data_IF_422250347245
#
_entry.id   IF_422250347245
#
_cell.length_a   1.000
_cell.length_b   1.000
_cell.length_c   1.000
_cell.angle_alpha   90.00
_cell.angle_beta   90.00
_cell.angle_gamma   90.00
#
_symmetry.space_group_name_H-M   'P 1'
#
loop_
_entity.id
_entity.type
_entity.pdbx_description
1 polymer ?
#
# COMPACT_ATOMS: atom_id res chain seq x y z
N UNK A 1 19.71 14.47 -18.11
CA UNK A 1 18.01 13.43 -18.53
C UNK A 1 17.01 13.65 -18.21
N UNK A 2 16.02 13.83 -18.46
CA UNK A 2 14.55 14.07 -18.24
C UNK A 2 14.01 13.45 -16.94
N UNK A 3 13.93 13.69 -15.19
CA UNK A 3 13.70 12.40 -14.49
C UNK A 3 12.10 12.15 -14.99
N UNK A 4 12.42 10.83 -14.66
CA UNK A 4 11.11 10.18 -15.40
C UNK A 4 10.39 9.65 -14.25
N UNK A 5 8.50 10.46 -13.95
CA UNK A 5 7.87 10.54 -12.91
C UNK A 5 6.93 9.00 -13.12
N UNK A 6 6.95 8.73 -11.64
CA UNK A 6 6.55 7.19 -11.21
C UNK A 6 5.03 7.46 -10.24
N UNK A 7 4.18 6.82 -10.22
CA UNK A 7 3.38 6.69 -9.72
C UNK A 7 2.39 5.28 -9.34
N UNK A 8 2.65 4.66 -8.51
CA UNK A 8 2.54 2.83 -8.85
C UNK A 8 1.01 2.56 -7.37
N UNK A 9 0.64 3.46 -7.02
CA UNK A 9 -0.22 3.17 -5.76
C UNK A 9 -1.41 4.36 -5.45
N UNK A 10 -2.33 3.98 -6.39
CA UNK A 10 -3.55 5.10 -7.01
C UNK A 10 -5.04 4.38 -7.05
N UNK A 11 -5.96 5.02 -6.94
CA UNK A 11 -6.98 4.58 -6.97
C UNK A 11 -8.34 5.20 -7.77
N UNK A 12 -9.29 4.95 -8.20
CA UNK A 12 -10.41 5.81 -9.09
C UNK A 12 -12.11 4.92 -8.25
N UNK A 13 -12.72 5.52 -8.68
CA UNK A 13 -14.44 5.38 -8.68
C UNK A 13 -14.59 3.91 -8.53
N UNK A 14 -13.64 2.88 -8.83
CA UNK A 14 -13.91 1.51 -8.77
C UNK A 14 -13.14 1.02 -7.47
N UNK A 15 -12.42 1.64 -6.89
CA UNK A 15 -12.24 1.45 -5.00
C UNK A 15 -13.67 1.98 -4.58
N UNK A 16 -13.60 1.80 -3.65
CA UNK A 16 -15.12 2.04 -2.57
C UNK A 16 -15.27 3.44 -2.36
N UNK A 17 -13.75 4.04 -1.82
CA UNK A 17 -13.47 5.45 -1.43
C UNK A 17 -13.32 6.24 -2.54
N UNK A 18 -12.96 5.78 -3.59
CA UNK A 18 -12.31 6.41 -5.08
C UNK A 18 -13.40 7.61 -5.19
N UNK A 19 -12.76 8.98 -5.47
CA UNK A 19 -13.81 10.09 -5.58
C UNK A 19 -13.22 10.41 -7.50
N UNK A 20 -12.58 10.06 -8.01
CA UNK A 20 -12.12 10.77 -9.71
C UNK A 20 -12.35 9.46 -10.34
N UNK A 21 -13.11 9.76 -11.36
CA UNK A 21 -13.23 8.21 -12.30
C UNK A 21 -11.83 8.09 -12.89
N UNK A 22 -11.38 6.60 -13.78
CA UNK A 22 -10.44 5.92 -13.81
C UNK A 22 -9.43 7.07 -15.13
N UNK A 23 -10.74 7.20 -15.81
CA UNK A 23 -9.62 8.25 -17.09
C UNK A 23 -9.43 9.31 -16.67
N UNK A 24 -10.20 10.04 -16.15
CA UNK A 24 -9.41 11.44 -15.25
C UNK A 24 -8.22 11.37 -14.69
N UNK A 25 -7.88 10.70 -13.58
CA UNK A 25 -6.69 10.11 -12.99
C UNK A 25 -5.48 9.71 -14.03
N UNK A 26 -5.61 9.18 -15.06
CA UNK A 26 -5.46 9.08 -16.17
C UNK A 26 -4.71 10.06 -17.03
N UNK A 27 -5.78 11.19 -17.47
CA UNK A 27 -5.63 12.29 -18.18
C UNK A 27 -4.47 12.98 -17.29
N UNK A 28 -5.02 13.33 -15.67
CA UNK A 28 -4.62 14.23 -14.86
C UNK A 28 -2.49 13.43 -14.88
N UNK A 29 -2.36 12.40 -15.01
CA UNK A 29 -1.12 11.64 -14.81
C UNK A 29 -0.26 11.80 -16.09
N UNK A 30 -1.18 11.67 -17.08
CA UNK A 30 -0.27 12.04 -18.45
C UNK A 30 -0.38 13.50 -18.37
N UNK A 31 -0.45 14.50 -18.22
CA UNK A 31 -0.87 15.63 -17.82
C UNK A 31 0.52 16.52 -16.93
N UNK A 32 0.88 15.67 -16.16
CA UNK A 32 1.52 15.81 -14.89
C UNK A 32 3.26 14.82 -15.57
N UNK A 33 3.14 14.54 -17.08
CA UNK A 33 4.16 14.24 -17.20
C UNK A 33 4.77 12.54 -16.64
N UNK A 34 3.81 12.26 -16.03
CA UNK A 34 4.26 10.68 -15.21
C UNK A 34 4.99 9.61 -16.60
N UNK A 35 5.95 8.76 -16.09
CA UNK A 35 5.81 7.85 -17.33
C UNK A 35 5.12 6.61 -16.80
N UNK A 36 5.32 6.36 -15.76
CA UNK A 36 4.38 4.76 -15.03
C UNK A 36 3.24 4.85 -13.88
N UNK A 37 2.10 4.99 -14.56
CA UNK A 37 1.24 5.05 -13.72
C UNK A 37 0.52 3.65 -13.43
N UNK A 38 0.10 3.60 -12.13
CA UNK A 38 -0.15 2.23 -11.60
C UNK A 38 -1.59 2.41 -11.14
N UNK A 39 -2.66 1.92 -11.25
CA UNK A 39 -3.84 2.22 -10.62
C UNK A 39 -3.96 0.70 -10.07
N UNK A 40 -4.21 0.25 -8.38
CA UNK A 40 -4.22 -0.59 -7.57
C UNK A 40 -5.44 -0.64 -6.71
N UNK A 41 -6.86 -1.01 -7.65
CA UNK A 41 -8.39 -0.77 -7.01
C UNK A 41 -8.02 -1.65 -5.58
N UNK A 42 -9.04 -1.63 -4.78
CA UNK A 42 -9.05 -2.32 -3.18
C UNK A 42 -9.74 -3.45 -3.18
N UNK A 43 -9.03 -5.05 -3.33
CA UNK A 43 -9.64 -6.31 -3.11
C UNK A 43 -9.66 -6.13 -1.92
N UNK A 44 -10.47 -6.12 -1.03
CA UNK A 44 -10.35 -6.48 0.43
C UNK A 44 -11.23 -7.53 1.30
N UNK A 45 -10.19 -8.94 0.75
CA UNK A 45 -11.13 -10.47 0.86
C UNK A 45 -10.74 -10.33 2.39
N UNK A 46 -9.59 -9.45 3.10
CA UNK A 46 -9.50 -9.34 4.36
C UNK A 46 -10.91 -9.07 5.62
N UNK A 47 -11.63 -8.03 4.53
CA UNK A 47 -12.93 -8.06 5.34
C UNK A 47 -14.06 -8.88 4.21
N UNK A 48 -13.91 -9.11 3.47
CA UNK A 48 -15.25 -10.38 3.58
C UNK A 48 -14.99 -11.69 4.15
N UNK A 49 -13.84 -12.08 4.23
CA UNK A 49 -14.16 -12.97 5.36
C UNK A 49 -14.25 -12.74 6.85
N UNK A 50 -14.03 -11.89 7.15
CA UNK A 50 -14.45 -10.94 8.82
C UNK A 50 -15.80 -11.09 8.71
N UNK A 51 -16.67 -10.29 7.13
CA UNK A 51 -17.88 -10.28 7.19
C UNK A 51 -18.83 -11.77 7.23
N UNK A 52 -18.22 -13.02 6.44
CA UNK A 52 -18.92 -14.09 6.78
C UNK A 52 -18.60 -14.42 7.82
N UNK A 53 -18.04 -14.25 8.70
CA UNK A 53 -17.50 -14.83 10.38
C UNK A 53 -18.67 -14.37 11.14
N UNK A 54 -18.73 -13.26 10.83
CA UNK A 54 -19.81 -11.86 11.52
C UNK A 54 -18.78 -11.28 12.35
N UNK A 55 -17.65 -11.15 12.47
CA UNK A 55 -16.48 -10.30 13.11
C UNK A 55 -16.03 -8.79 12.79
N UNK A 56 -16.46 -8.75 11.23
CA UNK A 56 -16.40 -7.46 10.84
C UNK A 56 -17.07 -6.31 11.37
N UNK A 57 -16.55 -4.96 11.80
CA UNK A 57 -16.87 -3.79 12.59
C UNK A 57 -18.54 -3.82 11.52
N UNK A 58 -18.23 -3.73 10.54
CA UNK A 58 -19.26 -3.18 9.34
C UNK A 58 -19.25 -3.52 8.30
N UNK A 59 -20.06 -3.84 7.51
CA UNK A 59 -20.65 -3.95 5.89
C UNK A 59 -19.49 -3.17 5.02
N UNK A 60 -18.61 -3.84 4.55
CA UNK A 60 -17.99 -3.21 3.28
C UNK A 60 -18.84 -3.15 2.22
N UNK A 61 -18.04 -2.26 1.35
CA UNK A 61 -18.22 -2.20 0.18
C UNK A 61 -16.95 -2.61 -1.30
N UNK A 62 -17.21 -3.61 -1.69
CA UNK A 62 -16.59 -4.27 -2.88
C UNK A 62 -16.08 -3.82 -4.06
N UNK A 63 -15.06 -3.37 -4.38
CA UNK A 63 -14.44 -3.11 -6.51
C UNK A 63 -15.13 -4.44 -7.19
N UNK A 64 -15.92 -4.10 -8.28
CA UNK A 64 -16.12 -4.70 -9.39
C UNK A 64 -15.03 -5.05 -9.69
N UNK A 65 -13.85 -6.22 -9.83
CA UNK A 65 -12.90 -6.13 -10.60
C UNK A 65 -13.42 -6.97 -11.74
N UNK A 66 -14.12 -7.04 -12.08
CA UNK A 66 -14.59 -7.61 -13.68
C UNK A 66 -14.59 -6.31 -14.54
N UNK A 67 -15.55 -5.54 -14.55
CA UNK A 67 -15.83 -4.12 -14.90
C UNK A 67 -14.52 -3.17 -14.83
N UNK A 68 -13.74 -3.02 -13.78
CA UNK A 68 -12.15 -2.11 -13.67
C UNK A 68 -11.13 -3.12 -14.54
N UNK A 69 -10.93 -4.30 -14.24
CA UNK A 69 -10.41 -5.16 -15.79
C UNK A 69 -10.39 -4.65 -16.61
N UNK A 70 -11.74 -5.03 -17.16
CA UNK A 70 -11.68 -4.24 -18.19
C UNK A 70 -11.63 -3.16 -18.97
N UNK A 71 -12.33 -1.91 -18.31
CA UNK A 71 -12.03 -1.00 -18.62
C UNK A 71 -10.55 -0.40 -18.31
N UNK A 72 -10.11 -0.85 -17.50
CA UNK A 72 -8.54 -0.42 -16.94
C UNK A 72 -7.42 -1.09 -18.20
N UNK A 73 -8.31 -2.55 -18.70
CA UNK A 73 -6.96 -2.54 -19.93
C UNK A 73 -7.32 -1.94 -21.00
N UNK A 74 -8.96 -1.88 -21.37
CA UNK A 74 -8.97 -1.08 -22.68
C UNK A 74 -8.01 0.69 -22.09
N UNK A 75 -8.42 1.39 -21.22
CA UNK A 75 -7.71 2.39 -21.09
C UNK A 75 -5.69 2.42 -21.66
N UNK A 76 -5.78 1.26 -20.97
CA UNK A 76 -3.93 0.76 -21.04
C UNK A 76 -3.81 0.64 -22.12
N UNK A 77 -4.37 -0.15 -23.34
CA UNK A 77 -4.19 0.50 -24.69
C UNK A 77 -4.14 1.29 -25.78
N UNK A 78 -4.94 2.66 -25.00
CA UNK A 78 -5.02 3.74 -25.38
C UNK A 78 -4.55 4.81 -24.95
N UNK A 79 -3.80 4.40 -23.68
CA UNK A 79 -2.90 5.39 -23.55
C UNK A 79 -1.25 4.99 -23.97
N UNK A 80 -1.16 3.95 -24.23
CA UNK A 80 0.16 3.36 -24.66
C UNK A 80 0.79 4.19 -25.77
N UNK A 81 2.21 4.43 -25.64
CA UNK A 81 3.17 5.17 -26.53
C UNK A 81 3.11 6.63 -25.46
N UNK A 82 2.29 7.17 -24.82
CA UNK A 82 2.02 8.60 -24.32
C UNK A 82 2.24 7.92 -22.84
N UNK A 83 1.77 6.97 -22.05
CA UNK A 83 2.13 6.83 -20.64
C UNK A 83 2.33 5.16 -20.46
N UNK A 84 2.62 4.94 -19.81
CA UNK A 84 2.50 3.37 -19.27
C UNK A 84 1.87 2.18 -17.81
N UNK A 85 0.26 2.80 -18.49
CA UNK A 85 -0.43 2.54 -17.45
C UNK A 85 -0.12 0.95 -17.15
N UNK A 86 0.20 0.74 -15.45
CA UNK A 86 -0.22 -0.59 -14.88
C UNK A 86 -1.03 -1.16 -14.23
N UNK A 87 -2.12 -1.75 -14.72
CA UNK A 87 -3.27 -2.46 -14.62
C UNK A 87 -3.09 -3.18 -12.82
N UNK A 88 -2.70 -3.06 -11.78
CA UNK A 88 -2.60 -3.38 -10.64
C UNK A 88 -3.89 -4.02 -9.85
N UNK A 89 -3.56 -4.41 -8.30
CA UNK A 89 -4.53 -4.69 -6.85
C UNK A 89 -3.88 -3.87 -5.85
N UNK A 90 -4.53 -3.62 -4.74
CA UNK A 90 -3.99 -3.69 -3.34
C UNK A 90 -4.81 -4.40 -2.93
N UNK A 91 -4.26 -5.27 -1.99
CA UNK A 91 -5.00 -6.67 -1.10
C UNK A 91 -5.03 -6.30 -0.28
N UNK A 92 -5.74 -6.36 0.93
CA UNK A 92 -5.86 -6.66 2.29
C UNK A 92 -5.62 -7.90 2.84
N UNK A 93 -4.45 -7.91 3.24
CA UNK A 93 -4.07 -8.91 3.93
C UNK A 93 -4.58 -9.69 5.53
N UNK A 94 -4.67 -10.52 5.58
CA UNK A 94 -4.98 -11.21 6.60
C UNK A 94 -4.56 -12.50 6.79
N UNK A 95 -4.47 -13.18 8.35
CA UNK A 95 -3.99 -14.55 8.41
C UNK A 95 -5.20 -15.87 7.76
N UNK A 96 -5.82 -15.12 7.19
CA UNK A 96 -7.28 -16.41 7.04
C UNK A 96 -6.57 -16.72 5.43
N UNK A 97 -6.57 -18.03 5.93
CA UNK A 97 -6.29 -18.96 4.40
C UNK A 97 -7.26 -19.09 3.06
N UNK A 98 -8.35 -18.69 3.88
CA UNK A 98 -9.60 -18.49 2.94
C UNK A 98 -9.43 -17.32 1.69
N UNK A 99 -8.96 -16.29 2.16
CA UNK A 99 -9.21 -14.70 1.94
C UNK A 99 -7.47 -15.28 0.72
N UNK A 100 -6.40 -15.82 1.17
CA UNK A 100 -5.19 -15.98 0.09
C UNK A 100 -5.81 -17.08 -0.72
N UNK A 101 -6.74 -18.00 -1.14
CA UNK A 101 -6.97 -18.62 -1.63
C UNK A 101 -8.07 -18.05 -2.90
N UNK A 102 -8.29 -17.03 -2.24
CA UNK A 102 -9.74 -15.96 -3.09
C UNK A 102 -8.16 -15.08 -3.95
N UNK A 103 -7.42 -14.47 -3.39
CA UNK A 103 -6.15 -13.92 -3.71
C UNK A 103 -5.77 -14.48 -4.85
N UNK A 104 -5.30 -15.87 -5.17
CA UNK A 104 -4.72 -16.44 -5.65
C UNK A 104 -5.45 -16.74 -7.32
N UNK A 105 -6.83 -16.67 -6.79
CA UNK A 105 -8.07 -17.15 -7.99
C UNK A 105 -8.10 -15.68 -8.64
N UNK A 106 -8.27 -14.79 -7.73
CA UNK A 106 -8.13 -13.39 -8.41
C UNK A 106 -7.07 -13.47 -8.82
N UNK A 107 -5.77 -13.38 -8.82
CA UNK A 107 -4.45 -13.10 -9.61
C UNK A 107 -4.40 -14.13 -10.81
N UNK A 108 -5.10 -15.41 -11.32
CA UNK A 108 -4.95 -16.31 -12.17
C UNK A 108 -6.50 -15.68 -12.89
N UNK A 109 -7.10 -14.91 -12.38
CA UNK A 109 -8.76 -14.68 -13.06
C UNK A 109 -7.87 -13.25 -14.08
N UNK A 110 -7.68 -12.26 -13.69
CA UNK A 110 -7.12 -10.74 -13.77
C UNK A 110 -6.09 -10.72 -14.56
N UNK A 111 -5.01 -11.60 -13.88
CA UNK A 111 -3.69 -11.05 -14.10
C UNK A 111 -3.53 -9.83 -14.34
N UNK A 112 -3.00 -9.27 -12.97
CA UNK A 112 -2.77 -7.84 -12.53
C UNK A 112 -0.94 -7.73 -13.39
N UNK A 113 -1.15 -6.50 -13.71
CA UNK A 113 0.48 -6.32 -14.04
C UNK A 113 1.45 -6.35 -12.62
N UNK A 114 0.39 -5.51 -11.56
CA UNK A 114 1.40 -5.72 -10.36
C UNK A 114 0.46 -5.80 -9.05
N UNK A 115 1.04 -6.34 -7.73
CA UNK A 115 -0.17 -6.14 -6.62
C UNK A 115 0.93 -5.00 -5.65
N UNK A 116 -0.40 -5.03 -4.84
CA UNK A 116 0.61 -4.05 -3.96
C UNK A 116 -0.16 -4.73 -2.32
N UNK A 117 0.65 -5.18 -1.69
CA UNK A 117 -0.07 -6.40 -0.46
C UNK A 117 -0.08 -5.36 0.86
N UNK A 118 -1.32 -4.85 1.62
CA UNK A 118 -1.32 -3.80 2.63
C UNK A 118 -2.15 -4.44 3.58
N UNK A 119 -1.66 -3.68 5.03
CA UNK A 119 -2.29 -4.02 6.16
C UNK A 119 -3.54 -3.05 6.20
N UNK A 120 -4.70 -3.32 6.41
CA UNK A 120 -5.88 -2.13 6.41
C UNK A 120 -6.26 -2.75 8.02
N UNK A 121 -6.51 -3.80 8.13
CA UNK A 121 -6.98 -4.36 9.16
C UNK A 121 -6.66 -5.03 10.60
N UNK A 122 -6.95 -5.25 11.21
CA UNK A 122 -6.45 -6.21 12.73
C UNK A 122 -7.52 -7.03 13.21
N UNK A 123 -7.75 -8.50 12.41
CA UNK A 123 -8.89 -9.70 12.91
C UNK A 123 -10.08 -8.74 12.61
N UNK A 124 -9.95 -8.30 11.28
CA UNK A 124 -11.43 -7.92 10.78
C UNK A 124 -12.08 -6.63 11.21
N UNK A 125 -11.48 -5.67 11.78
CA UNK A 125 -11.49 -4.36 12.69
C UNK A 125 -10.49 -3.50 11.55
N UNK A 126 -11.31 -2.01 10.51
CA UNK A 126 -10.51 -1.57 10.10
C UNK A 126 -10.00 -0.48 10.93
N UNK A 127 -8.23 0.11 10.64
CA UNK A 127 -7.80 1.01 11.15
C UNK A 127 -8.41 2.59 11.51
N UNK A 128 -8.76 2.37 9.67
CA UNK A 128 -9.56 3.94 9.59
C UNK A 128 -10.45 3.87 10.58
N UNK A 129 -11.38 3.53 11.01
CA UNK A 129 -12.48 3.12 11.63
C UNK A 129 -11.97 3.13 13.21
N UNK A 130 -10.70 3.23 13.44
CA UNK A 130 -10.11 3.37 14.71
C UNK A 130 -10.59 1.23 15.91
N UNK A 131 -11.49 0.82 15.12
CA UNK A 131 -11.72 -0.33 16.33
C UNK A 131 -10.39 -1.05 16.58
N UNK A 132 -9.37 -0.92 16.06
CA UNK A 132 -8.07 -2.11 16.55
C UNK A 132 -7.62 -1.42 18.07
N UNK A 133 -7.86 -0.18 17.84
CA UNK A 133 -7.28 0.77 19.22
C UNK A 133 -7.69 0.37 20.24
N UNK A 134 -9.04 -0.36 20.57
CA UNK A 134 -9.90 -0.59 21.50
C UNK A 134 -10.40 -2.14 21.42
N UNK A 135 -10.28 -2.08 22.94
CA UNK A 135 -11.03 -3.23 23.47
C UNK A 135 -12.07 -3.13 24.53
N UNK A 136 -12.92 -4.32 24.56
CA UNK A 136 -14.13 -4.03 25.51
C UNK A 136 -13.95 -4.86 26.34
N UNK A 137 -13.74 -3.97 27.49
CA UNK A 137 -13.71 -4.32 29.31
C UNK A 137 -14.99 -4.01 30.06
N UNK A 138 -15.62 -5.26 30.75
CA UNK A 138 -16.35 -5.13 31.62
C UNK A 138 -17.97 -4.10 31.10
N UNK A 139 -17.88 -4.58 29.94
CA UNK A 139 -19.34 -3.42 28.76
C UNK A 139 -18.52 -1.86 28.22
N UNK A 140 -17.01 -1.75 28.42
CA UNK A 140 -16.81 -0.23 28.43
C UNK A 140 -16.01 -0.47 27.08
N UNK A 141 -15.48 0.63 26.23
CA UNK A 141 -14.81 0.78 25.39
C UNK A 141 -12.98 1.12 25.94
N UNK A 142 -11.95 -0.06 26.29
CA UNK A 142 -11.26 1.13 26.51
C UNK A 142 -9.79 0.82 25.46
N UNK A 143 -9.08 2.41 25.47
CA UNK A 143 -8.03 2.21 24.85
C UNK A 143 -7.21 1.29 24.71
N UNK A 144 -6.14 0.60 24.14
CA UNK A 144 -5.59 -0.56 24.20
C UNK A 144 -3.87 0.32 23.91
N UNK A 145 -3.17 -0.17 24.90
CA UNK A 145 -1.78 0.35 24.87
C UNK A 145 -1.07 0.78 23.28
N UNK A 146 -0.60 1.59 23.19
CA UNK A 146 0.14 2.15 22.09
C UNK A 146 1.28 0.82 21.78
N UNK A 147 1.90 0.63 22.79
CA UNK A 147 2.96 -0.45 22.03
C UNK A 147 2.60 -2.22 21.88
N UNK A 148 1.13 -2.49 22.67
CA UNK A 148 0.47 -3.54 22.65
C UNK A 148 -0.07 -3.48 21.01
N UNK A 149 -1.13 -2.90 20.17
CA UNK A 149 -1.26 -2.43 19.24
C UNK A 149 -0.60 -2.31 18.00
N UNK A 150 1.21 -1.60 18.36
CA UNK A 150 2.34 -1.47 17.00
C UNK A 150 2.53 -3.15 17.58
N UNK A 151 2.90 -3.65 17.81
CA UNK A 151 3.95 -4.63 17.62
C UNK A 151 2.95 -5.73 17.49
N UNK A 152 1.42 -5.64 17.77
CA UNK A 152 1.10 -6.95 16.60
C UNK A 152 0.52 -6.38 15.47
N UNK A 153 0.41 -5.22 15.16
CA UNK A 153 0.56 -4.94 13.64
C UNK A 153 1.76 -4.96 12.96
N UNK A 154 3.32 -4.61 13.41
CA UNK A 154 4.58 -4.79 12.40
C UNK A 154 4.22 -6.34 12.62
N UNK A 155 4.31 -7.31 13.51
CA UNK A 155 3.82 -8.67 13.65
C UNK A 155 3.13 -9.45 12.05
N UNK A 156 1.80 -8.62 12.11
CA UNK A 156 0.58 -8.78 11.27
C UNK A 156 2.09 -8.57 9.64
N UNK A 157 2.60 -7.48 9.87
CA UNK A 157 2.96 -7.10 8.38
C UNK A 157 4.11 -7.92 8.11
N UNK A 158 4.99 -8.56 9.39
CA UNK A 158 5.64 -9.78 8.73
C UNK A 158 5.48 -10.79 8.34
N UNK A 159 4.05 -11.26 8.86
CA UNK A 159 3.65 -12.30 8.16
C UNK A 159 3.04 -11.93 6.57
N UNK A 160 2.30 -10.85 6.61
CA UNK A 160 1.88 -10.61 5.20
C UNK A 160 3.07 -10.64 3.56
N UNK A 161 4.26 -9.77 4.67
CA UNK A 161 5.37 -10.40 3.84
C UNK A 161 5.86 -11.88 3.14
N UNK A 162 5.50 -12.89 4.30
CA UNK A 162 5.57 -14.24 4.09
C UNK A 162 4.82 -14.82 3.74
N UNK A 163 3.30 -14.48 3.11
CA UNK A 163 2.69 -14.99 2.73
C UNK A 163 2.83 -15.67 1.12
N UNK A 164 2.11 -16.72 0.43
CA UNK A 164 2.36 -17.75 -0.31
C UNK A 164 1.60 -17.38 -1.15
N UNK A 165 0.87 -16.12 -1.65
CA UNK A 165 0.21 -15.53 -3.06
C UNK A 165 1.35 -14.73 -3.69
N UNK A 166 1.23 -14.51 -4.87
CA UNK A 166 2.21 -13.35 -5.55
C UNK A 166 1.75 -11.99 -5.32
N UNK A 167 2.82 -11.38 -4.78
CA UNK A 167 2.49 -9.45 -4.52
C UNK A 167 3.91 -9.25 -5.37
N UNK A 168 3.77 -8.33 -5.70
CA UNK A 168 5.16 -7.06 -5.72
C UNK A 168 5.31 -5.88 -5.11
N UNK A 169 4.53 -5.27 -4.05
CA UNK A 169 5.05 -4.42 -3.34
C UNK A 169 4.81 -5.10 -2.02
N UNK A 170 5.02 -4.23 -0.53
CA UNK A 170 4.91 -3.99 0.62
C UNK A 170 4.13 -2.53 0.41
N UNK A 171 2.74 -2.10 0.76
CA UNK A 171 2.24 -1.04 0.97
C UNK A 171 2.28 -0.63 2.43
N UNK A 172 2.80 0.47 2.60
CA UNK A 172 2.16 1.31 3.38
C UNK A 172 2.78 1.49 4.68
N UNK A 173 3.74 0.72 5.11
CA UNK A 173 3.84 0.12 6.51
C UNK A 173 4.06 1.04 7.34
N UNK A 174 3.32 0.80 8.50
CA UNK A 174 3.46 1.94 9.66
C UNK A 174 1.63 3.07 9.19
N UNK A 175 0.86 1.77 8.10
CA UNK A 175 -0.42 2.29 8.46
C UNK A 175 -1.37 2.18 9.44
N UNK A 176 -1.23 1.66 10.52
CA UNK A 176 -1.65 1.75 11.85
C UNK A 176 -1.70 3.45 12.71
N UNK A 177 -0.35 3.89 12.45
CA UNK A 177 0.14 5.61 12.77
C UNK A 177 -0.60 5.93 12.17
N UNK A 178 -1.60 6.09 11.35
CA UNK A 178 -2.23 7.43 10.55
C UNK A 178 -3.73 7.36 11.40
N UNK A 179 -4.53 6.66 11.61
CA UNK A 179 -5.55 6.77 12.50
C UNK A 179 -5.32 6.42 14.28
N UNK A 180 -4.07 6.58 14.12
CA UNK A 180 -4.18 6.11 16.24
C UNK A 180 -4.01 7.15 16.80
N UNK A 181 -4.94 6.69 18.11
CA UNK A 181 -5.55 7.92 19.16
C UNK A 181 -4.94 8.46 19.82
N UNK A 182 -3.26 8.16 19.94
CA UNK A 182 -2.23 8.43 20.42
C UNK A 182 -2.13 9.97 20.76
N UNK A 183 -1.95 10.68 21.63
CA UNK A 183 -0.72 11.47 21.10
C UNK A 183 0.54 11.68 20.64
N UNK A 184 1.65 11.13 21.26
CA UNK A 184 2.58 10.68 20.50
C UNK A 184 2.28 9.51 19.38
N UNK A 185 1.72 9.04 18.15
CA UNK A 185 1.77 8.39 17.32
C UNK A 185 2.56 7.80 16.71
N UNK A 186 4.11 8.67 16.65
CA UNK A 186 5.27 8.07 15.73
C UNK A 186 5.47 6.26 15.95
N UNK A 187 5.65 5.31 15.08
CA UNK A 187 6.33 4.47 14.72
C UNK A 187 7.57 4.32 15.00
N UNK A 188 8.15 5.23 15.99
CA UNK A 188 9.89 4.93 15.87
C UNK A 188 10.66 3.56 15.93
N UNK A 189 11.87 3.59 14.53
CA UNK A 189 12.43 2.67 14.58
C UNK A 189 13.22 2.16 15.98
N UNK A 190 13.43 2.60 17.02
CA UNK A 190 14.38 2.28 18.33
C UNK A 190 12.72 1.80 19.19
N UNK A 191 11.71 2.15 19.18
CA UNK A 191 10.88 1.71 20.13
C UNK A 191 10.38 0.04 19.32
N UNK A 192 10.58 -0.46 18.57
CA UNK A 192 10.22 -1.28 17.40
C UNK A 192 11.38 -2.13 16.58
N UNK A 193 12.25 -1.82 17.03
CA UNK A 193 13.80 -2.27 16.28
C UNK A 193 13.91 -3.79 15.92
N UNK A 194 13.37 -4.64 16.34
CA UNK A 194 13.48 -6.08 16.20
C UNK A 194 12.11 -6.30 15.27
N UNK A 195 11.05 -5.89 15.39
CA UNK A 195 9.99 -6.18 14.46
C UNK A 195 10.37 -5.38 13.32
N UNK A 196 10.60 -4.42 13.02
CA UNK A 196 10.94 -3.60 11.83
C UNK A 196 12.14 -3.97 11.01
N UNK A 197 12.96 -4.39 11.64
CA UNK A 197 13.96 -4.82 11.14
C UNK A 197 13.87 -6.28 10.51
N UNK A 198 13.39 -7.19 11.19
CA UNK A 198 12.89 -8.76 10.53
C UNK A 198 12.06 -8.37 9.21
N UNK A 199 10.73 -7.56 9.46
CA UNK A 199 10.47 -7.17 8.46
C UNK A 199 10.94 -6.56 7.08
N UNK A 200 12.18 -5.35 7.52
CA UNK A 200 12.74 -5.17 5.90
C UNK A 200 13.72 -5.87 5.72
N UNK A 201 14.13 -6.88 6.47
CA UNK A 201 15.09 -8.13 5.96
C UNK A 201 14.47 -9.25 5.20
N UNK A 202 13.40 -9.19 5.69
CA UNK A 202 12.30 -10.63 5.09
C UNK A 202 11.81 -10.05 3.52
N UNK A 203 11.73 -8.76 3.42
CA UNK A 203 11.12 -7.75 2.40
C UNK A 203 12.58 -8.01 1.10
N UNK A 204 13.38 -7.99 1.65
CA UNK A 204 14.73 -7.66 0.39
C UNK A 204 15.34 -9.48 0.44
N UNK A 205 14.81 -9.69 1.51
CA UNK A 205 15.50 -11.35 1.15
C UNK A 205 14.35 -12.56 -0.03
N UNK A 206 13.21 -11.91 0.11
CA UNK A 206 11.82 -12.14 -0.79
C UNK A 206 12.27 -11.02 -2.19
N UNK A 207 13.08 -10.43 -2.24
CA UNK A 207 13.05 -9.20 -3.40
C UNK A 207 11.97 -8.34 -3.48
N UNK A 208 11.34 -8.18 -2.92
CA UNK A 208 9.76 -7.66 -2.49
C UNK A 208 10.25 -6.00 -3.05
N UNK A 209 9.39 -5.09 -3.24
CA UNK A 209 9.56 -3.48 -3.21
C UNK A 209 8.94 -3.08 -1.78
N UNK A 210 9.86 -1.96 -1.16
CA UNK A 210 9.25 -1.36 -0.06
C UNK A 210 8.59 -0.66 -0.84
N UNK A 211 6.62 0.22 -0.30
CA UNK A 211 6.76 1.45 -0.60
C UNK A 211 7.13 2.50 0.27
N UNK A 212 6.93 3.44 -0.70
CA UNK A 212 7.43 5.05 -0.02
C UNK A 212 5.75 5.74 -0.53
N UNK A 213 5.18 5.54 0.76
CA UNK A 213 3.35 6.30 0.13
C UNK A 213 3.36 7.65 0.81
N UNK A 214 3.06 8.56 0.01
CA UNK A 214 3.23 9.84 0.89
C UNK A 214 1.48 10.29 0.68
N UNK A 215 0.68 9.52 1.36
CA UNK A 215 -1.11 9.60 1.94
C UNK A 215 -0.67 9.25 3.34
N UNK A 216 0.20 10.46 4.21
CA UNK A 216 0.19 9.97 5.50
C UNK A 216 -0.80 11.38 6.34
N UNK A 217 -2.23 11.59 5.86
CA UNK A 217 -2.99 12.44 6.23
C UNK A 217 -2.94 12.55 7.88
N UNK A 218 -2.76 13.83 8.34
CA UNK A 218 -2.74 13.90 9.50
C UNK A 218 -1.16 13.15 10.47
N UNK A 219 -0.73 12.78 9.99
CA UNK A 219 0.62 12.14 10.20
C UNK A 219 1.53 12.62 10.75
N UNK A 220 2.61 12.49 11.59
CA UNK A 220 3.60 12.87 11.50
C UNK A 220 4.47 13.33 11.27
N UNK A 221 4.95 11.58 10.35
CA UNK A 221 5.63 11.95 8.88
C UNK A 221 4.70 12.42 7.64
N UNK A 222 5.54 12.86 6.92
CA UNK A 222 5.21 13.22 5.43
C UNK A 222 4.82 11.68 4.53
N UNK A 223 5.69 10.59 5.17
CA UNK A 223 5.24 9.18 4.54
C UNK A 223 5.20 8.45 5.42
N UNK A 224 4.50 6.95 4.51
CA UNK A 224 4.49 5.49 5.04
C UNK A 224 5.77 4.83 4.46
N UNK A 225 7.06 3.87 5.04
CA UNK A 225 6.84 4.69 6.32
C UNK A 225 7.93 5.60 6.68
N UNK A 226 7.98 6.30 7.63
CA UNK A 226 9.00 6.97 7.62
C UNK A 226 10.83 7.20 7.17
N UNK A 227 10.98 8.33 7.21
CA UNK A 227 12.34 8.43 6.88
C UNK A 227 13.55 7.69 7.53
N UNK A 228 13.43 7.80 9.04
CA UNK A 228 14.05 6.81 9.74
C UNK A 228 14.11 5.36 9.21
N UNK A 229 12.70 4.41 9.30
CA UNK A 229 12.59 3.30 8.79
C UNK A 229 13.14 2.94 7.44
N UNK A 230 13.31 3.78 6.20
CA UNK A 230 13.66 4.21 4.65
C UNK A 230 15.03 4.03 5.11
N UNK A 231 15.96 4.64 6.07
CA UNK A 231 17.56 4.64 6.02
C UNK A 231 18.17 3.30 6.75
N UNK A 232 16.94 2.97 7.40
CA UNK A 232 17.84 1.71 7.81
C UNK A 232 17.16 0.42 6.79
N UNK A 233 16.43 0.56 6.12
CA UNK A 233 15.98 -0.60 4.82
C UNK A 233 17.36 -0.29 3.86
N UNK A 234 17.57 0.57 4.13
CA UNK A 234 18.85 1.00 2.78
C UNK A 234 19.97 0.75 3.62
N UNK A 235 20.55 0.18 5.21
CA UNK A 235 21.40 -0.02 5.62
C UNK A 235 21.10 -1.19 5.54
N UNK A 236 20.18 -2.19 5.69
CA UNK A 236 20.43 -3.23 5.86
C UNK A 236 20.39 -3.88 4.56
N UNK A 237 20.99 -2.95 3.35
CA UNK A 237 21.11 -3.47 1.90
C UNK A 237 19.49 -3.51 0.66
N UNK A 238 18.52 -3.20 1.72
CA UNK A 238 17.38 -2.62 0.23
C UNK A 238 17.52 -1.89 -0.12
N UNK A 239 17.37 -2.07 -1.57
CA UNK A 239 17.36 -1.10 -2.66
C UNK A 239 15.94 -1.03 -3.63
N UNK A 240 15.37 -1.94 -3.30
CA UNK A 240 13.91 -1.93 -4.44
C UNK A 240 13.14 -1.29 -3.76
N UNK A 241 12.80 0.00 -4.19
CA UNK A 241 11.60 0.84 -3.44
C UNK A 241 11.06 1.45 -4.46
N UNK A 242 9.42 1.41 -3.98
CA UNK A 242 8.52 2.12 -5.09
C UNK A 242 8.07 3.69 -4.31
N UNK A 243 7.29 4.77 -4.95
CA UNK A 243 6.52 5.76 -4.62
C UNK A 243 5.25 5.51 -5.41
N UNK A 244 4.25 5.43 -4.07
CA UNK A 244 2.68 5.95 -4.62
C UNK A 244 2.48 7.05 -3.57
N UNK A 245 0.95 7.58 -4.22
CA UNK A 245 0.68 8.63 -4.02
C UNK A 245 -0.12 8.39 -2.88
N UNK A 246 -0.85 6.90 -3.40
CA UNK A 246 -1.97 6.31 -2.94
C UNK A 246 -3.32 7.25 -2.73
N UNK A 247 -3.43 8.08 -4.34
CA UNK A 247 -4.56 9.24 -4.46
C UNK A 247 -5.79 8.28 -5.08
N UNK A 248 -7.31 8.40 -4.30
CA UNK A 248 -8.13 8.44 -4.77
C UNK A 248 -8.74 9.78 -5.37
N UNK A 249 -8.43 10.62 -5.72
CA UNK A 249 -8.64 11.86 -6.61
C UNK A 249 -7.59 12.70 -7.24
N UNK A 250 -8.17 13.18 -8.69
CA UNK A 250 -6.75 13.50 -9.10
C UNK A 250 -6.14 14.75 -8.77
N UNK A 251 -6.31 15.49 -7.57
CA UNK A 251 -5.59 16.32 -6.84
C UNK A 251 -4.78 15.73 -6.08
N UNK A 252 -4.38 14.91 -5.95
CA UNK A 252 -3.53 13.78 -5.12
C UNK A 252 -2.70 12.90 -5.79
N UNK A 253 -2.65 12.78 -7.23
CA UNK A 253 -1.66 12.05 -8.19
C UNK A 253 -0.67 12.89 -8.23
N UNK A 254 0.52 11.87 -7.71
CA UNK A 254 1.58 11.97 -7.44
C UNK A 254 2.18 13.78 -6.20
N UNK A 255 1.22 13.20 -5.39
CA UNK A 255 1.45 14.46 -4.56
C UNK A 255 2.36 14.07 -3.90
N UNK A 256 3.57 15.74 -3.18
CA UNK A 256 4.79 15.75 -2.81
C UNK A 256 5.88 14.21 -3.16
N UNK A 257 5.58 13.96 -4.44
CA UNK A 257 6.54 12.98 -5.05
C UNK A 257 8.08 13.70 -4.88
N UNK A 258 8.39 15.35 -5.17
CA UNK A 258 9.58 15.27 -5.22
C UNK A 258 10.47 15.61 -3.57
N UNK A 259 9.47 15.63 -2.54
CA UNK A 259 10.15 15.86 -1.27
C UNK A 259 10.70 14.26 -1.13
N UNK A 260 9.45 13.66 -1.77
CA UNK A 260 9.72 11.72 -1.42
C UNK A 260 11.42 11.40 -2.16
N UNK A 261 11.69 12.04 -3.90
CA UNK A 261 12.85 11.62 -4.55
C UNK A 261 14.04 12.01 -3.95
N UNK A 262 13.47 13.60 -3.02
CA UNK A 262 14.75 14.76 -2.14
C UNK A 262 15.33 13.25 -1.11
N UNK A 263 14.35 13.14 -0.32
CA UNK A 263 14.64 12.07 0.95
C UNK A 263 15.18 11.28 0.41
N UNK A 264 14.89 10.15 -0.61
CA UNK A 264 15.58 9.07 -0.88
C UNK A 264 17.05 9.45 -1.56
N UNK A 265 17.45 10.39 -2.49
CA UNK A 265 18.87 10.72 -2.54
C UNK A 265 19.35 11.43 -1.90
N UNK A 266 18.85 11.79 -0.33
CA UNK A 266 19.66 11.94 0.73
C UNK A 266 20.25 10.74 1.65
N UNK A 267 18.85 9.46 1.36
CA UNK A 267 19.59 8.67 1.94
C UNK A 267 20.74 7.87 0.98
N UNK A 268 20.79 8.16 -0.26
CA UNK A 268 21.55 7.29 -1.24
C UNK A 268 21.05 6.61 -1.97
N UNK A 269 19.68 6.32 -2.31
CA UNK A 269 19.10 5.64 -3.40
C UNK A 269 19.32 6.68 -4.92
N UNK A 270 19.29 6.07 -6.07
CA UNK A 270 19.56 6.35 -6.90
C UNK A 270 18.59 5.85 -8.19
N UNK A 271 17.82 5.18 -7.99
CA UNK A 271 16.71 5.01 -8.82
C UNK A 271 15.81 4.23 -7.25
N UNK A 272 14.19 4.30 -8.41
CA UNK A 272 13.04 3.85 -7.72
C UNK A 272 12.60 2.33 -8.60
N UNK A 273 11.86 1.68 -8.18
CA UNK A 273 11.55 0.63 -8.65
C UNK A 273 10.04 0.21 -9.17
N UNK A 274 10.03 -0.07 -10.58
CA UNK A 274 8.29 -0.33 -11.21
C UNK A 274 8.23 -1.71 -11.36
N UNK A 275 7.64 -2.16 -10.53
CA UNK A 275 7.00 -3.42 -10.93
C UNK A 275 6.09 -3.24 -12.57
N UNK A 276 6.47 -4.03 -13.22
CA UNK A 276 5.59 -4.35 -14.78
C UNK A 276 5.76 -5.72 -15.55
N UNK A 277 4.49 -6.29 -14.71
CA UNK A 277 4.10 -7.65 -15.71
C UNK A 277 5.61 -8.61 -15.60
N UNK A 278 5.72 -8.84 -13.99
CA UNK A 278 6.21 -9.89 -13.53
C UNK A 278 7.83 -9.06 -13.80
N UNK A 279 8.36 -8.25 -13.58
CA UNK A 279 9.61 -8.17 -14.28
C UNK A 279 9.85 -6.34 -12.76
N UNK A 280 10.86 -6.01 -12.76
CA UNK A 280 10.95 -4.90 -12.36
C UNK A 280 11.76 -3.82 -12.62
N UNK A 281 11.64 -2.70 -13.41
CA UNK A 281 11.85 -1.75 -14.25
C UNK A 281 12.67 -0.72 -13.27
N UNK A 282 13.96 -0.79 -13.12
CA UNK A 282 14.42 0.73 -12.20
C UNK A 282 14.39 2.17 -12.87
N UNK A 283 14.04 2.98 -12.44
CA UNK A 283 13.70 4.33 -13.06
C UNK A 283 14.80 5.25 -12.19
N UNK A 284 16.00 5.37 -12.81
CA UNK A 284 16.96 6.76 -11.99
C UNK A 284 15.59 7.97 -11.79
N UNK A 285 16.50 8.66 -10.52
CA UNK A 285 15.71 9.72 -9.69
C UNK A 285 16.83 10.95 -9.42
#
# INVERSE_FOLDING_TARGET
MAILLTDVHTHSTYSPDGISPLKEMLDTAQEKGLCFYGVSEHVDYDMLVAELDGTACEKARYTDAEAYFHDARRLQEKYAGALNVLVGAEFGYTDDKRAWQMYRDFIRTYRPDFVVNSIHTLGGKDYCHGAPFYREEQGNKVLRPKEEVYREYFRLVLRSVQVEYDYDIVGHICYCTRYAPYEDREAKWADYAQEIDDILKEIIARGKILEINSSNKGGVSPTLPDREIVARYFKLGGRAVSYGSDAHGTNRVADKRDEVVRMLKEIGFTYMTVPCKGEYVRVEI
#
